data_IF_241562457148
#
_entry.id   IF_241562457148
#
_cell.length_a   1.000
_cell.length_b   1.000
_cell.length_c   1.000
_cell.angle_alpha   90.00
_cell.angle_beta   90.00
_cell.angle_gamma   90.00
#
_symmetry.space_group_name_H-M   'P 1'
#
loop_
_entity.id
_entity.type
_entity.pdbx_description
1 polymer ?
#
# COMPACT_ATOMS: atom_id res chain seq x y z
N UNK A 1 17.94 21.41 -24.62
CA UNK A 1 17.28 20.37 -22.66
C UNK A 1 18.08 21.24 -21.55
N UNK A 2 17.25 21.88 -20.82
CA UNK A 2 17.21 22.31 -19.57
C UNK A 2 18.24 20.77 -18.74
N UNK A 3 19.08 20.91 -17.82
CA UNK A 3 19.24 20.17 -16.92
C UNK A 3 17.86 20.46 -15.77
N UNK A 4 17.15 18.50 -15.35
CA UNK A 4 16.41 18.81 -14.20
C UNK A 4 16.83 19.58 -13.41
N UNK A 5 15.77 20.77 -12.48
CA UNK A 5 16.27 20.77 -11.55
C UNK A 5 16.81 19.80 -10.27
N UNK A 6 17.84 20.39 -9.86
CA UNK A 6 18.13 20.12 -8.33
C UNK A 6 17.00 19.11 -7.61
N UNK A 7 16.93 18.46 -7.26
CA UNK A 7 16.35 17.73 -6.16
C UNK A 7 16.59 17.60 -5.24
N UNK A 8 16.38 18.05 -3.80
CA UNK A 8 16.52 17.63 -2.47
C UNK A 8 15.76 16.65 -1.95
N UNK A 9 16.32 15.44 -2.05
CA UNK A 9 15.80 13.93 -1.39
C UNK A 9 16.19 14.16 0.10
N UNK A 10 15.14 14.37 0.89
CA UNK A 10 15.12 14.34 2.33
C UNK A 10 14.85 13.13 2.92
N UNK A 11 15.72 11.90 3.29
CA UNK A 11 15.29 10.44 3.53
C UNK A 11 15.10 10.72 5.08
N UNK A 12 14.08 9.95 5.71
CA UNK A 12 13.60 10.26 7.25
C UNK A 12 13.95 8.61 7.67
N UNK A 13 14.27 8.34 8.25
CA UNK A 13 14.48 6.79 8.34
C UNK A 13 13.66 6.91 9.76
N UNK A 14 12.68 5.64 9.88
CA UNK A 14 11.93 5.39 11.23
C UNK A 14 13.03 4.42 12.11
N UNK A 15 12.47 3.73 13.07
CA UNK A 15 13.32 3.21 14.51
C UNK A 15 13.60 2.21 13.98
N UNK A 16 13.78 1.40 12.26
CA UNK A 16 14.22 0.22 12.04
C UNK A 16 14.97 0.15 10.81
N UNK A 17 15.68 1.33 10.67
CA UNK A 17 16.40 2.16 9.10
C UNK A 17 17.42 2.23 10.16
N UNK A 18 18.95 2.10 10.25
CA UNK A 18 19.72 2.56 10.86
C UNK A 18 20.72 3.14 9.51
N UNK A 19 21.16 4.29 9.86
CA UNK A 19 21.72 5.04 8.45
C UNK A 19 23.48 5.28 9.26
N UNK A 20 24.41 4.83 8.25
CA UNK A 20 25.98 4.65 8.66
C UNK A 20 26.18 5.24 7.63
N UNK A 21 27.53 6.13 8.12
CA UNK A 21 28.07 6.86 7.11
C UNK A 21 29.20 5.60 6.81
N UNK A 22 29.52 5.37 5.67
CA UNK A 22 30.35 4.21 4.91
C UNK A 22 31.62 4.99 4.34
N UNK A 23 32.00 6.43 4.03
CA UNK A 23 33.04 7.19 3.75
C UNK A 23 32.53 8.04 2.41
N UNK A 24 33.36 9.44 2.21
CA UNK A 24 33.07 9.72 0.90
C UNK A 24 31.77 10.24 0.87
N UNK A 25 31.06 10.73 1.88
CA UNK A 25 29.81 11.48 1.77
C UNK A 25 28.64 10.51 1.63
N UNK A 26 28.47 8.76 1.50
CA UNK A 26 27.60 8.25 1.08
C UNK A 26 26.88 7.67 2.32
N UNK A 27 25.99 7.57 2.58
CA UNK A 27 24.96 7.58 3.83
C UNK A 27 24.51 5.83 3.08
N UNK A 28 25.34 4.95 4.05
CA UNK A 28 24.38 3.79 4.00
C UNK A 28 23.06 3.40 4.73
N UNK A 29 21.98 2.84 4.24
CA UNK A 29 21.14 2.32 4.89
C UNK A 29 21.23 1.43 5.43
N UNK A 30 21.12 0.72 6.67
CA UNK A 30 21.03 -0.77 7.29
C UNK A 30 19.73 -0.61 7.72
N UNK A 31 18.86 -2.07 6.90
CA UNK A 31 17.84 -2.92 7.66
C UNK A 31 18.30 -4.12 9.00
N UNK A 32 17.62 -4.27 9.38
CA UNK A 32 17.87 -5.31 10.47
C UNK A 32 16.89 -6.60 9.93
N UNK A 33 15.95 -5.64 9.46
CA UNK A 33 14.24 -6.73 8.93
C UNK A 33 14.60 -6.84 7.12
N UNK A 34 13.95 -7.82 6.82
CA UNK A 34 13.30 -7.68 5.80
C UNK A 34 11.92 -7.16 5.26
N UNK A 35 11.82 -6.51 4.61
CA UNK A 35 10.70 -5.53 4.91
C UNK A 35 9.88 -4.56 3.82
N UNK A 36 8.90 -4.01 3.58
CA UNK A 36 8.50 -3.84 2.45
C UNK A 36 9.24 -1.99 2.95
N UNK A 37 8.69 -1.33 1.47
CA UNK A 37 9.22 0.12 1.32
C UNK A 37 7.64 1.07 0.82
N UNK A 38 7.59 2.08 1.85
CA UNK A 38 6.78 2.54 1.04
C UNK A 38 7.18 4.07 0.84
N UNK A 39 7.18 4.53 -0.65
CA UNK A 39 7.45 5.96 -0.36
C UNK A 39 6.16 6.62 -0.57
N UNK A 40 6.15 8.11 -0.03
CA UNK A 40 4.78 9.16 0.07
C UNK A 40 6.06 10.23 -0.55
N UNK A 41 5.63 11.01 -1.25
CA UNK A 41 5.92 11.66 -2.09
C UNK A 41 5.09 12.97 -1.30
N UNK A 42 5.67 14.10 -0.86
CA UNK A 42 4.76 15.42 -0.53
C UNK A 42 5.61 16.65 -0.68
N UNK A 43 5.20 17.10 -1.87
CA UNK A 43 5.57 18.60 -2.02
C UNK A 43 4.93 19.49 -1.67
N UNK A 44 5.35 20.41 -0.72
CA UNK A 44 5.58 21.70 -0.37
C UNK A 44 6.18 23.07 -0.72
N UNK A 45 5.81 23.70 -1.63
CA UNK A 45 6.62 24.76 -2.50
C UNK A 45 6.27 26.09 -1.59
N UNK A 46 7.16 26.64 -1.03
CA UNK A 46 6.97 28.27 -0.42
C UNK A 46 8.90 28.62 -1.39
N UNK A 47 8.42 29.40 -2.50
CA UNK A 47 9.94 30.35 -2.96
C UNK A 47 10.22 29.62 -4.16
N UNK A 48 10.01 28.47 -4.90
CA UNK A 48 10.60 28.05 -6.02
C UNK A 48 11.69 26.91 -5.85
N UNK A 49 12.29 26.32 -4.61
CA UNK A 49 12.48 24.88 -4.20
C UNK A 49 11.81 23.84 -4.09
N UNK A 50 11.28 23.33 -4.75
CA UNK A 50 10.80 21.83 -5.12
C UNK A 50 11.61 20.88 -3.77
N UNK A 51 11.11 20.78 -2.60
CA UNK A 51 11.48 19.65 -1.52
C UNK A 51 10.99 18.17 -1.73
N UNK A 52 11.37 17.34 -2.01
CA UNK A 52 10.74 15.71 -2.08
C UNK A 52 11.22 15.38 -1.06
N UNK A 53 9.91 15.15 0.36
CA UNK A 53 10.51 14.34 1.38
C UNK A 53 10.58 13.01 0.92
N UNK A 54 11.25 11.97 1.10
CA UNK A 54 10.65 10.30 0.80
C UNK A 54 11.03 9.94 2.20
N UNK A 55 10.06 9.50 2.66
CA UNK A 55 9.83 8.39 3.77
C UNK A 55 10.05 6.89 4.16
N UNK A 56 11.16 6.02 4.49
CA UNK A 56 11.41 4.84 4.60
C UNK A 56 11.07 4.44 5.62
N UNK A 57 10.33 3.54 5.74
CA UNK A 57 10.04 2.67 6.60
C UNK A 57 10.27 0.91 6.01
N UNK A 58 10.76 0.24 7.25
CA UNK A 58 10.81 -1.41 7.21
C UNK A 58 9.78 -1.69 8.35
N UNK A 59 9.11 -2.96 7.57
CA UNK A 59 7.93 -3.51 8.20
C UNK A 59 8.32 -4.91 7.97
N UNK A 60 8.40 -5.59 9.23
CA UNK A 60 7.98 -7.45 8.85
C UNK A 60 7.03 -7.44 7.86
N UNK A 61 7.27 -8.47 6.62
CA UNK A 61 6.44 -9.31 5.70
C UNK A 61 5.92 -10.16 5.73
N UNK A 62 5.16 -11.04 5.47
CA UNK A 62 4.57 -12.11 5.46
C UNK A 62 3.65 -11.99 4.14
N UNK A 63 4.76 -13.02 3.58
CA UNK A 63 4.36 -12.88 1.85
C UNK A 63 3.93 -14.38 2.08
N UNK A 64 2.44 -14.73 1.11
CA UNK A 64 1.31 -15.76 0.72
C UNK A 64 1.54 -15.82 -1.00
N UNK A 65 2.19 -16.94 -1.22
CA UNK A 65 2.74 -17.11 -2.70
C UNK A 65 0.95 -18.21 -3.19
N UNK A 66 0.06 -17.31 -3.52
CA UNK A 66 -1.15 -17.90 -3.98
C UNK A 66 -2.31 -17.17 -3.04
N UNK A 67 -3.61 -17.76 -3.25
CA UNK A 67 -4.53 -17.00 -2.52
C UNK A 67 -4.61 -17.74 -1.15
N UNK A 68 -5.73 -16.81 -0.47
CA UNK A 68 -6.36 -16.93 0.68
C UNK A 68 -6.77 -18.12 0.20
N UNK A 69 -7.12 -19.27 1.19
CA UNK A 69 -7.92 -20.22 1.16
C UNK A 69 -8.23 -21.34 2.04
N UNK A 70 -8.16 -22.18 2.12
CA UNK A 70 -8.71 -23.23 3.10
C UNK A 70 -6.99 -24.06 3.17
N UNK A 71 -6.21 -24.03 2.31
CA UNK A 71 -4.80 -24.56 2.59
C UNK A 71 -4.10 -23.17 3.74
N UNK A 72 -4.25 -22.02 3.47
CA UNK A 72 -3.27 -21.29 4.03
C UNK A 72 -4.61 -20.83 5.40
N UNK A 73 -5.88 -20.61 5.50
CA UNK A 73 -6.76 -19.95 6.43
C UNK A 73 -7.00 -19.03 6.68
N UNK A 74 -7.19 -18.04 8.07
CA UNK A 74 -7.09 -16.69 8.10
C UNK A 74 -5.63 -15.96 8.65
N UNK A 75 -5.83 -15.29 8.22
CA UNK A 75 -4.00 -14.89 8.02
C UNK A 75 -4.27 -13.93 9.49
N UNK A 76 -3.53 -13.56 10.58
CA UNK A 76 -2.99 -12.91 11.20
C UNK A 76 -1.58 -12.46 11.81
N UNK A 77 -1.19 -11.43 11.31
CA UNK A 77 -0.12 -10.92 11.18
C UNK A 77 0.74 -9.50 11.28
N UNK A 78 1.54 -9.56 12.60
CA UNK A 78 2.09 -8.50 13.57
C UNK A 78 3.27 -8.00 12.50
N UNK A 79 2.75 -7.59 11.26
CA UNK A 79 3.50 -6.39 10.50
C UNK A 79 2.85 -6.40 9.01
N UNK A 80 3.23 -6.13 7.69
CA UNK A 80 2.61 -5.98 6.72
C UNK A 80 2.59 -7.29 6.10
N UNK A 81 1.69 -7.88 5.34
CA UNK A 81 0.50 -8.93 4.55
C UNK A 81 0.91 -8.61 2.91
N UNK A 82 1.52 -9.40 2.09
CA UNK A 82 1.71 -9.22 0.62
C UNK A 82 0.97 -10.71 0.57
N UNK A 83 -0.18 -10.63 -0.42
CA UNK A 83 -1.36 -11.70 -0.98
C UNK A 83 -0.48 -11.51 -2.53
N UNK A 84 0.09 -12.54 -2.65
CA UNK A 84 -0.17 -12.56 -4.68
C UNK A 84 -1.01 -13.12 -5.18
N UNK A 85 -2.24 -13.84 -4.39
CA UNK A 85 -3.49 -14.47 -4.91
C UNK A 85 -4.67 -13.39 -4.44
N UNK A 86 -5.89 -14.13 -4.54
CA UNK A 86 -7.02 -13.11 -4.11
C UNK A 86 -7.17 -13.88 -2.90
N UNK A 87 -8.22 -13.46 -1.89
CA UNK A 87 -8.54 -13.72 -0.83
C UNK A 87 -10.17 -14.26 -0.89
N UNK A 88 -9.96 -15.47 -1.04
CA UNK A 88 -11.27 -16.07 -0.66
C UNK A 88 -12.27 -15.97 0.11
N UNK A 89 -13.72 -16.45 -0.36
CA UNK A 89 -14.33 -16.61 1.19
C UNK A 89 -14.36 -17.80 1.58
N UNK A 90 -14.85 -17.92 2.92
CA UNK A 90 -14.80 -16.44 4.03
C UNK A 90 -13.81 -16.36 4.62
N UNK A 91 -12.75 -16.00 4.23
CA UNK A 91 -11.18 -15.83 4.54
C UNK A 91 -11.35 -14.65 5.28
N UNK A 92 -10.32 -14.78 5.91
CA UNK A 92 -9.97 -12.94 6.42
C UNK A 92 -8.06 -12.80 6.88
N UNK A 93 -7.72 -11.72 6.67
CA UNK A 93 -6.46 -11.46 6.24
C UNK A 93 -6.45 -9.89 7.35
N UNK A 94 -6.24 -10.24 8.67
CA UNK A 94 -5.55 -9.03 9.69
C UNK A 94 -4.36 -8.70 9.95
N UNK A 95 -3.83 -7.61 9.68
CA UNK A 95 -2.43 -7.20 9.78
C UNK A 95 -2.62 -5.78 10.70
N UNK A 96 -1.03 -5.82 11.43
CA UNK A 96 -1.04 -4.51 12.12
C UNK A 96 -0.11 -3.26 11.17
N UNK A 97 0.12 -3.67 10.08
CA UNK A 97 0.70 -2.94 8.85
C UNK A 97 -0.07 -2.67 7.81
N UNK A 98 0.21 -2.51 6.86
CA UNK A 98 -0.04 -2.71 5.48
C UNK A 98 -0.50 -3.84 5.22
N UNK A 99 -1.44 -3.84 4.19
CA UNK A 99 -2.05 -5.57 3.47
C UNK A 99 -1.94 -4.73 1.78
N UNK A 100 -1.33 -5.79 1.38
CA UNK A 100 -1.08 -5.78 -0.51
C UNK A 100 -1.94 -7.30 -0.75
N UNK A 101 -2.74 -6.99 -1.63
CA UNK A 101 -3.30 -8.03 -2.41
C UNK A 101 -3.13 -7.78 -3.65
N UNK A 102 -2.67 -8.59 -4.51
CA UNK A 102 -2.27 -8.55 -6.19
C UNK A 102 -4.00 -9.09 -7.19
N UNK A 103 -4.22 -9.92 -6.10
CA UNK A 103 -5.72 -10.06 -6.69
C UNK A 103 -6.99 -9.12 -5.80
N UNK A 104 -8.09 -10.03 -6.42
CA UNK A 104 -9.23 -9.73 -5.51
C UNK A 104 -9.23 -9.81 -4.26
N UNK A 105 -10.17 -9.09 -3.45
CA UNK A 105 -11.21 -9.16 -2.51
C UNK A 105 -12.30 -10.31 -3.07
N UNK A 106 -12.93 -11.46 -2.66
CA UNK A 106 -14.00 -12.05 -3.20
C UNK A 106 -14.71 -11.87 -2.27
N UNK A 107 -16.39 -12.49 -2.88
CA UNK A 107 -17.60 -12.36 -1.58
C UNK A 107 -17.64 -12.50 -0.38
N UNK A 108 -17.58 -11.80 0.73
CA UNK A 108 -17.79 -12.31 1.96
C UNK A 108 -16.19 -12.69 2.28
N UNK A 109 -15.02 -12.11 1.93
CA UNK A 109 -13.85 -11.84 2.86
C UNK A 109 -14.10 -10.69 3.55
N UNK A 110 -12.89 -10.95 4.51
CA UNK A 110 -12.67 -9.47 5.20
C UNK A 110 -10.92 -9.39 5.09
N UNK A 111 -10.86 -8.13 5.12
CA UNK A 111 -9.60 -7.40 5.21
C UNK A 111 -9.15 -6.44 6.76
N UNK A 112 -8.83 -6.57 7.56
CA UNK A 112 -8.22 -5.73 8.19
C UNK A 112 -6.78 -5.28 8.38
N UNK A 113 -6.35 -3.67 8.23
CA UNK A 113 -5.07 -2.74 8.08
C UNK A 113 -4.93 -2.02 8.87
N UNK A 114 -3.98 -1.92 10.16
CA UNK A 114 -3.72 -0.71 10.77
C UNK A 114 -3.12 -0.22 10.18
N UNK A 115 -2.66 -0.01 9.14
CA UNK A 115 -2.08 1.04 8.25
C UNK A 115 -3.05 1.35 6.78
N UNK A 116 -2.22 0.75 5.89
CA UNK A 116 -2.62 0.90 4.22
C UNK A 116 -3.52 -0.03 3.41
N UNK A 117 -4.27 -0.35 2.67
CA UNK A 117 -4.42 -1.36 1.89
C UNK A 117 -4.57 -1.08 0.80
N UNK A 118 -3.52 -2.06 -0.25
CA UNK A 118 -3.97 -1.97 -1.63
C UNK A 118 -3.85 -2.84 -2.08
N UNK A 119 -4.91 -3.13 -3.06
CA UNK A 119 -5.60 -3.91 -4.02
C UNK A 119 -5.20 -3.69 -5.11
N UNK A 120 -4.66 -4.32 -5.98
CA UNK A 120 -4.42 -4.31 -7.12
C UNK A 120 -5.72 -4.78 -8.24
N UNK A 121 -6.19 -5.69 -7.55
CA UNK A 121 -7.95 -6.04 -8.33
C UNK A 121 -8.80 -4.97 -7.35
N UNK A 122 -9.73 -5.56 -7.40
CA UNK A 122 -10.74 -5.04 -6.57
C UNK A 122 -11.55 -5.62 -5.42
N UNK A 123 -11.99 -5.15 -4.79
CA UNK A 123 -12.98 -5.87 -3.43
C UNK A 123 -14.88 -5.42 -4.21
N UNK A 124 -15.09 -6.92 -4.23
CA UNK A 124 -16.24 -7.80 -5.23
C UNK A 124 -17.20 -8.24 -4.02
N UNK A 125 -18.10 -7.85 -4.20
CA UNK A 125 -19.72 -8.97 -3.62
C UNK A 125 -19.61 -8.75 -2.65
N UNK A 126 -21.08 -9.11 -2.09
CA UNK A 126 -21.67 -9.03 -0.46
C UNK A 126 -20.75 -8.86 0.12
N UNK A 127 -20.96 -8.95 2.00
CA UNK A 127 -20.13 -9.01 2.75
C UNK A 127 -18.67 -8.81 3.11
N UNK A 128 -18.10 -8.43 2.21
CA UNK A 128 -16.98 -7.81 1.66
C UNK A 128 -16.68 -6.66 2.54
N UNK A 129 -15.50 -6.64 2.98
CA UNK A 129 -15.62 -5.61 4.31
C UNK A 129 -13.80 -5.06 4.11
N UNK A 130 -13.51 -4.21 3.47
CA UNK A 130 -11.84 -3.36 3.82
C UNK A 130 -11.92 -2.07 5.21
N UNK A 131 -11.16 -2.57 6.02
CA UNK A 131 -10.82 -1.58 7.29
C UNK A 131 -9.43 -1.64 7.14
N UNK A 132 -8.88 -0.41 6.42
CA UNK A 132 -7.90 0.34 7.16
C UNK A 132 -7.84 1.25 7.69
N UNK A 133 -6.69 1.46 8.75
CA UNK A 133 -6.60 2.61 9.65
C UNK A 133 -5.72 3.79 9.01
N UNK A 134 -5.28 3.34 8.19
CA UNK A 134 -4.49 4.42 6.33
C UNK A 134 -5.48 4.46 5.66
N UNK A 135 -4.67 4.65 4.29
CA UNK A 135 -5.42 4.80 2.70
C UNK A 135 -5.88 3.77 2.27
N UNK A 136 -6.58 3.25 1.59
CA UNK A 136 -7.19 2.26 0.82
C UNK A 136 -7.16 2.40 -0.44
N UNK A 137 -6.03 2.13 -1.31
CA UNK A 137 -6.13 1.78 -2.77
C UNK A 137 -6.84 0.41 -3.39
N UNK A 138 -7.56 0.63 -4.09
CA UNK A 138 -8.37 -0.42 -4.88
C UNK A 138 -8.89 -0.05 -6.59
N UNK A 139 -8.87 -0.89 -7.44
CA UNK A 139 -9.16 -0.92 -8.35
C UNK A 139 -10.38 -0.45 -9.07
N UNK A 140 -11.17 -1.32 -8.64
CA UNK A 140 -12.91 -1.69 -8.28
C UNK A 140 -13.58 -1.49 -6.85
N UNK A 141 -14.62 -1.27 -6.75
CA UNK A 141 -15.45 -1.83 -5.55
C UNK A 141 -16.23 -1.82 -5.87
N UNK A 142 -17.59 -3.24 -5.70
CA UNK A 142 -18.69 -3.13 -6.06
C UNK A 142 -18.99 -4.17 -4.89
N UNK A 143 -20.36 -3.66 -4.39
CA UNK A 143 -21.39 -4.65 -3.23
C UNK A 143 -20.65 -4.73 -1.99
N UNK A 144 -19.85 -3.67 -2.09
CA UNK A 144 -18.38 -3.98 -0.72
C UNK A 144 -19.10 -3.00 0.36
N UNK A 145 -18.31 -2.66 1.38
CA UNK A 145 -17.67 -1.78 2.28
C UNK A 145 -16.45 -1.55 2.38
N UNK A 146 -15.75 -0.35 2.36
CA UNK A 146 -14.73 -0.08 2.74
C UNK A 146 -14.95 1.39 3.92
N UNK A 147 -13.71 1.39 4.52
CA UNK A 147 -13.37 2.29 6.04
C UNK A 147 -12.07 2.42 6.06
N UNK A 148 -11.96 3.43 5.38
CA UNK A 148 -10.38 4.00 5.72
C UNK A 148 -10.32 5.05 6.62
N UNK A 149 -9.16 5.24 7.39
CA UNK A 149 -9.00 6.02 8.51
C UNK A 149 -8.48 7.54 7.89
N UNK A 150 -7.52 7.11 6.17
CA UNK A 150 -7.14 8.53 5.52
C UNK A 150 -7.84 9.09 4.46
N UNK A 151 -7.06 8.69 3.36
CA UNK A 151 -7.48 8.69 2.32
C UNK A 151 -8.22 7.50 1.54
N UNK A 152 -9.26 7.51 0.38
CA UNK A 152 -9.27 6.31 -0.32
C UNK A 152 -9.65 6.59 -1.77
N UNK A 153 -8.65 5.93 -3.10
CA UNK A 153 -8.60 6.05 -4.18
C UNK A 153 -9.00 4.87 -4.68
N UNK A 154 -9.58 4.66 -5.30
CA UNK A 154 -10.36 4.11 -6.63
C UNK A 154 -10.33 4.37 -8.12
N UNK A 155 -9.88 3.25 -8.38
CA UNK A 155 -9.44 3.20 -9.71
C UNK A 155 -10.31 3.50 -11.24
N UNK A 156 -11.24 2.97 -11.06
CA UNK A 156 -11.98 2.43 -12.08
C UNK A 156 -13.35 2.91 -12.01
N UNK A 157 -14.21 2.06 -10.97
CA UNK A 157 -15.68 2.39 -10.48
C UNK A 157 -16.20 2.33 -9.60
N UNK A 158 -17.06 2.87 -8.93
CA UNK A 158 -17.52 2.35 -7.71
C UNK A 158 -19.13 2.20 -7.98
N UNK A 159 -19.64 0.53 -7.64
CA UNK A 159 -21.22 0.31 -7.78
C UNK A 159 -21.52 -0.52 -6.58
N UNK A 160 -22.79 0.36 -6.12
CA UNK A 160 -23.73 -0.32 -4.97
C UNK A 160 -22.48 -0.84 -3.56
N UNK A 161 -22.19 0.65 -3.36
CA UNK A 161 -21.10 0.18 -1.82
C UNK A 161 -21.17 1.86 -1.47
N UNK A 162 -21.18 0.92 0.37
CA UNK A 162 -20.59 2.36 1.40
C UNK A 162 -19.17 2.37 1.40
N UNK A 163 -18.49 3.18 1.26
CA UNK A 163 -17.24 3.80 1.45
C UNK A 163 -17.24 4.65 2.26
N UNK A 164 -16.36 4.82 3.09
CA UNK A 164 -16.14 5.86 4.37
C UNK A 164 -14.82 6.04 4.21
N UNK A 165 -14.06 7.38 4.20
CA UNK A 165 -13.06 7.94 4.37
C UNK A 165 -13.46 9.08 5.41
N UNK A 166 -11.70 9.08 6.34
CA UNK A 166 -11.79 10.19 7.12
C UNK A 166 -11.19 11.35 6.53
N UNK A 167 -10.40 11.61 5.03
CA UNK A 167 -9.96 12.02 4.18
C UNK A 167 -10.27 11.70 3.22
N UNK A 168 -10.00 12.46 2.03
CA UNK A 168 -10.43 12.39 0.32
C UNK A 168 -11.07 10.88 0.36
N UNK A 169 -11.79 11.01 -0.71
CA UNK A 169 -12.45 9.72 -1.59
C UNK A 169 -12.23 10.36 -2.59
N UNK A 170 -11.76 9.76 -3.38
CA UNK A 170 -11.09 10.06 -4.81
C UNK A 170 -11.22 8.73 -6.21
N UNK A 171 -12.22 8.91 -6.67
CA UNK A 171 -12.98 7.92 -7.81
C UNK A 171 -11.63 8.60 -8.89
N UNK A 172 -10.56 7.92 -9.56
CA UNK A 172 -10.02 7.92 -10.89
C UNK A 172 -10.80 7.69 -12.18
N UNK A 173 -11.01 8.12 -13.33
CA UNK A 173 -11.06 7.36 -14.62
C UNK A 173 -10.53 7.72 -15.35
N UNK A 174 -9.03 6.91 -15.53
CA UNK A 174 -8.62 7.44 -16.68
C UNK A 174 -7.42 6.02 -16.51
N UNK A 175 -7.26 5.38 -17.61
CA UNK A 175 -6.59 3.86 -18.18
C UNK A 175 -5.06 4.10 -17.97
N UNK A 176 -4.64 4.50 -16.68
CA UNK A 176 -3.11 4.43 -16.94
C UNK A 176 -2.84 4.24 -15.15
N UNK A 177 -3.06 2.95 -14.64
CA UNK A 177 -3.06 2.92 -13.00
C UNK A 177 -1.60 2.76 -12.64
N UNK A 178 -0.82 3.34 -12.08
CA UNK A 178 0.46 2.89 -11.46
C UNK A 178 0.37 2.42 -10.26
N UNK A 179 0.89 1.17 -10.66
CA UNK A 179 1.69 0.04 -10.02
C UNK A 179 2.77 0.09 -9.72
N UNK A 180 3.27 0.08 -8.44
CA UNK A 180 4.84 0.09 -8.37
C UNK A 180 4.53 -1.27 -8.50
N UNK A 181 5.55 -1.90 -9.98
CA UNK A 181 6.07 -3.26 -9.85
C UNK A 181 7.83 -3.13 -9.19
N UNK A 182 7.46 -4.18 -8.08
CA UNK A 182 8.73 -4.49 -7.64
C UNK A 182 9.47 -5.42 -8.65
N UNK A 183 11.05 -4.68 -8.94
CA UNK A 183 11.77 -5.73 -9.63
C UNK A 183 11.52 -6.07 -11.58
N UNK A 184 11.70 -4.82 -12.01
CA UNK A 184 12.45 -5.29 -13.47
C UNK A 184 13.54 -4.34 -13.60
N UNK A 185 14.65 -4.64 -13.34
CA UNK A 185 16.00 -4.49 -12.99
C UNK A 185 16.10 -5.05 -14.57
N UNK A 186 16.00 -4.08 -16.02
CA UNK A 186 16.31 -4.31 -17.14
C UNK A 186 17.88 -4.82 -17.31
N UNK A 187 18.21 -5.33 -17.66
CA UNK A 187 19.63 -6.24 -18.11
C UNK A 187 19.75 -5.20 -19.42
#
# INVERSE_FOLDING_TARGET
MLPPALTEIEVVPDARVEAREEGDGIIAYHARTSGGASSTEESRGKRGRTVTLLRLGLYAVSEIDGDVDYSTGHVHFSGDVVVRGSIKPPFRVCATGSVTVEGNAEPGSTIHAGRDIALSGGAIGERTHLQAGGSVLAKLVQQAKVQAGADVEIGSYVFETSVRAAGRIVVKWKGRWWWPRPGREQA
#
